data_IF_872557396410
#
_entry.id   IF_872557396410
#
_cell.length_a   1.000
_cell.length_b   1.000
_cell.length_c   1.000
_cell.angle_alpha   90.00
_cell.angle_beta   90.00
_cell.angle_gamma   90.00
#
_symmetry.space_group_name_H-M   'P 1'
#
loop_
_entity.id
_entity.type
_entity.pdbx_description
1 polymer ?
#
# COMPACT_ATOMS: atom_id res chain seq x y z
N UNK A 1 -10.01 -14.80 8.36
CA UNK A 1 -8.99 -13.42 8.58
C UNK A 1 -9.75 -12.17 7.74
N UNK A 2 -10.56 -11.29 8.23
CA UNK A 2 -10.48 -10.20 7.85
C UNK A 2 -9.23 -9.60 7.32
N UNK A 3 -10.07 -8.68 5.81
CA UNK A 3 -8.57 -7.79 5.15
C UNK A 3 -7.80 -7.04 5.97
N UNK A 4 -8.75 -6.30 6.94
CA UNK A 4 -8.10 -5.47 8.42
C UNK A 4 -7.09 -6.31 8.89
N UNK A 5 -7.39 -7.17 9.57
CA UNK A 5 -6.85 -7.66 10.83
C UNK A 5 -5.51 -8.21 9.99
N UNK A 6 -5.18 -8.66 7.96
CA UNK A 6 -4.45 -9.09 7.52
C UNK A 6 -3.41 -7.93 7.41
N UNK A 7 -4.09 -6.67 6.84
CA UNK A 7 -3.24 -5.26 6.72
C UNK A 7 -3.01 -5.00 8.12
N UNK A 8 -3.42 -4.72 9.00
CA UNK A 8 -2.65 -5.06 10.80
C UNK A 8 -1.60 -5.73 10.90
N UNK A 9 -1.64 -6.39 10.39
CA UNK A 9 -0.38 -7.88 11.29
C UNK A 9 0.45 -7.74 9.83
N UNK A 10 0.46 -6.71 8.87
CA UNK A 10 1.29 -6.59 7.99
C UNK A 10 2.41 -5.36 8.65
N UNK A 11 1.77 -4.24 9.18
CA UNK A 11 2.17 -2.99 10.07
C UNK A 11 2.74 -3.82 11.08
N UNK A 12 2.48 -4.50 12.10
CA UNK A 12 3.25 -5.06 12.71
C UNK A 12 4.21 -5.81 12.82
N UNK A 13 4.45 -6.37 11.68
CA UNK A 13 5.38 -7.27 11.48
C UNK A 13 6.18 -6.31 11.18
N UNK A 14 5.96 -5.45 10.30
CA UNK A 14 7.32 -4.30 9.71
C UNK A 14 7.47 -3.26 11.42
N UNK A 15 6.49 -3.11 12.34
CA UNK A 15 7.06 -2.60 13.52
C UNK A 15 8.13 -3.35 14.33
N UNK A 16 7.47 -4.41 14.39
CA UNK A 16 8.45 -5.39 15.12
C UNK A 16 9.85 -5.29 14.67
N UNK A 17 10.00 -5.78 13.22
CA UNK A 17 11.22 -5.73 12.53
C UNK A 17 12.27 -4.59 12.96
N UNK A 18 11.78 -3.18 13.05
CA UNK A 18 12.21 -2.09 12.95
C UNK A 18 11.92 -1.41 14.31
N UNK A 19 12.00 -2.32 15.23
CA UNK A 19 12.03 -1.73 16.72
C UNK A 19 11.06 -0.56 17.22
N UNK A 20 9.91 -0.84 16.42
CA UNK A 20 8.98 0.80 16.99
C UNK A 20 7.88 0.75 17.23
N UNK A 21 7.52 1.26 17.85
CA UNK A 21 6.05 0.99 18.09
C UNK A 21 4.45 0.72 17.08
N UNK A 22 3.99 -0.13 17.17
CA UNK A 22 2.65 -0.25 16.71
C UNK A 22 1.79 1.02 15.64
N UNK A 23 1.64 0.44 14.75
CA UNK A 23 1.06 1.51 13.62
C UNK A 23 -0.03 1.07 13.31
N UNK A 24 -1.31 1.89 13.20
CA UNK A 24 -2.12 1.24 13.33
C UNK A 24 -2.93 1.60 11.74
N UNK A 25 -3.53 0.51 11.01
CA UNK A 25 -4.08 0.22 9.60
C UNK A 25 -5.48 0.77 9.72
N UNK A 26 -6.20 1.90 9.27
CA UNK A 26 -7.40 2.09 9.17
C UNK A 26 -8.00 2.06 7.50
N UNK A 27 -8.76 1.29 7.33
CA UNK A 27 -9.74 0.96 5.71
C UNK A 27 -10.30 2.47 5.75
N UNK A 28 -10.65 3.08 4.67
CA UNK A 28 -11.22 4.47 4.76
C UNK A 28 -11.93 4.73 2.97
N UNK A 29 -12.98 5.35 3.12
CA UNK A 29 -13.59 5.88 1.70
C UNK A 29 -12.97 6.87 1.57
N UNK A 30 -11.75 7.13 0.64
CA UNK A 30 -10.65 8.16 0.66
C UNK A 30 -10.02 7.79 -0.95
N UNK A 31 -9.68 8.98 -1.45
CA UNK A 31 -9.26 8.93 -2.41
C UNK A 31 -7.99 8.47 -2.82
N UNK A 32 -6.73 8.61 -1.61
CA UNK A 32 -5.69 8.08 -1.36
C UNK A 32 -5.36 7.47 -0.41
N UNK A 33 -4.17 6.51 -0.08
CA UNK A 33 -4.10 6.84 1.50
C UNK A 33 -2.83 7.32 1.70
N UNK A 34 -2.57 7.07 3.21
CA UNK A 34 -2.31 8.45 3.67
C UNK A 34 -1.72 8.05 5.25
N UNK A 35 -0.06 8.09 5.13
CA UNK A 35 0.73 7.87 6.49
C UNK A 35 0.49 9.32 7.51
N UNK A 36 0.08 9.44 8.46
CA UNK A 36 0.03 9.89 9.91
C UNK A 36 1.14 10.11 10.83
N UNK A 37 2.22 10.92 10.74
CA UNK A 37 3.24 10.22 11.96
C UNK A 37 2.78 10.62 12.93
N UNK A 38 2.49 11.81 13.57
CA UNK A 38 1.94 12.22 14.72
C UNK A 38 0.98 11.37 15.50
N UNK A 39 0.40 10.32 14.45
CA UNK A 39 -0.90 9.50 15.62
C UNK A 39 -0.21 8.21 15.38
N UNK A 40 1.00 7.66 14.38
CA UNK A 40 1.14 6.49 13.97
C UNK A 40 -0.15 5.71 13.72
N UNK A 41 -0.90 6.44 12.48
CA UNK A 41 -1.35 6.05 11.72
C UNK A 41 -1.62 5.66 10.20
N UNK A 42 -1.82 5.13 9.59
CA UNK A 42 -1.78 4.85 8.34
C UNK A 42 -3.32 4.40 7.77
N UNK A 43 -3.71 5.28 6.84
CA UNK A 43 -5.17 4.73 5.80
C UNK A 43 -4.81 4.05 4.99
N UNK A 44 -5.67 3.15 4.28
CA UNK A 44 -5.75 2.39 3.32
C UNK A 44 -6.86 2.83 2.97
N UNK A 45 -7.09 2.63 1.53
CA UNK A 45 -8.11 3.31 0.42
C UNK A 45 -9.00 2.07 0.09
N UNK A 46 -10.26 2.18 0.70
CA UNK A 46 -11.62 1.06 0.57
C UNK A 46 -11.33 0.49 -0.79
N UNK A 47 -11.14 1.15 -1.85
CA UNK A 47 -11.30 1.27 -3.28
C UNK A 47 -9.42 -0.14 -3.68
N UNK A 48 -8.95 0.18 -3.11
CA UNK A 48 -7.51 -0.80 -3.12
C UNK A 48 -7.63 -2.44 -2.69
N UNK A 49 -8.77 -2.30 -1.27
CA UNK A 49 -9.37 -4.04 -1.42
C UNK A 49 -9.71 -4.45 -3.02
N UNK A 50 -10.85 -3.44 -3.43
CA UNK A 50 -11.42 -4.14 -4.71
C UNK A 50 -10.42 -4.60 -5.59
N UNK A 51 -8.84 -4.32 -5.86
CA UNK A 51 -8.53 -4.31 -6.80
C UNK A 51 -7.98 -5.70 -5.76
N UNK A 52 -8.00 -6.64 -4.98
CA UNK A 52 -7.54 -7.54 -4.64
C UNK A 52 -6.52 -8.03 -3.37
N UNK A 53 -6.26 -8.84 -2.67
CA UNK A 53 -5.17 -8.89 -1.68
C UNK A 53 -3.87 -8.31 -1.83
N UNK A 54 -3.60 -8.57 -2.89
CA UNK A 54 -1.76 -8.44 -2.87
C UNK A 54 -1.69 -6.77 -3.50
N UNK A 55 -3.02 -6.49 -3.88
CA UNK A 55 -3.07 -5.01 -4.22
C UNK A 55 -2.72 -4.02 -2.92
N UNK A 56 -3.88 -4.46 -2.28
CA UNK A 56 -3.94 -4.13 -0.65
C UNK A 56 -2.89 -4.11 0.26
N UNK A 57 -2.00 -5.13 0.08
CA UNK A 57 -0.75 -5.76 0.81
C UNK A 57 -0.15 -4.93 0.61
N UNK A 58 0.35 -4.53 -0.90
CA UNK A 58 0.91 -3.53 -1.58
C UNK A 58 0.91 -2.09 -0.62
N UNK A 59 -0.09 -1.45 -0.80
CA UNK A 59 -0.61 -0.40 -0.53
C UNK A 59 -0.51 -0.27 1.23
N UNK A 60 -0.70 -1.04 2.01
CA UNK A 60 -0.24 -0.92 3.09
C UNK A 60 1.42 -0.91 3.25
N UNK A 61 2.24 -1.93 2.80
CA UNK A 61 3.59 -1.53 2.91
C UNK A 61 3.98 -0.37 2.63
N UNK A 62 3.03 0.52 1.40
CA UNK A 62 3.80 1.65 1.38
C UNK A 62 3.52 2.53 1.89
N UNK A 63 2.22 3.02 2.67
CA UNK A 63 2.08 3.37 3.65
C UNK A 63 2.75 3.69 4.95
N UNK A 64 2.93 2.54 5.22
CA UNK A 64 4.33 1.92 6.64
C UNK A 64 5.25 2.47 6.16
N UNK A 65 5.75 2.28 5.15
CA UNK A 65 7.14 2.66 4.34
C UNK A 65 7.26 3.95 4.48
N UNK A 66 6.33 4.65 4.74
CA UNK A 66 6.47 6.39 4.77
C UNK A 66 6.88 6.65 6.56
N UNK A 67 6.16 6.04 7.10
CA UNK A 67 6.04 6.43 9.07
C UNK A 67 7.71 5.82 9.32
N UNK A 68 8.34 4.37 8.58
CA UNK A 68 9.24 3.89 8.94
C UNK A 68 10.37 4.64 8.14
N UNK A 69 10.30 5.38 7.22
CA UNK A 69 11.96 6.24 6.51
C UNK A 69 11.40 7.23 7.07
N UNK A 70 10.34 7.90 8.27
CA UNK A 70 10.44 9.12 8.07
C UNK A 70 10.55 9.78 6.66
N UNK A 71 10.01 9.72 5.84
CA UNK A 71 10.28 10.51 4.51
C UNK A 71 8.90 10.88 3.49
N UNK A 72 8.16 12.18 3.12
CA UNK A 72 7.64 12.18 2.62
C UNK A 72 7.36 11.86 1.42
N UNK A 73 9.41 11.22 0.68
CA UNK A 73 9.50 11.21 -0.67
C UNK A 73 9.61 10.19 -1.14
N UNK A 74 9.59 9.39 -1.93
CA UNK A 74 10.02 8.06 -2.57
C UNK A 74 11.30 7.62 -3.23
N UNK A 75 12.09 8.49 -1.87
CA UNK A 75 13.90 7.88 -2.29
C UNK A 75 14.37 6.86 -2.36
N UNK A 76 15.83 6.66 -3.25
CA UNK A 76 15.96 4.86 -2.86
C UNK A 76 15.96 4.21 -1.96
N UNK A 77 16.16 4.76 -0.75
CA UNK A 77 15.95 4.03 0.72
C UNK A 77 14.70 3.90 0.94
N UNK A 78 13.63 4.33 0.66
CA UNK A 78 12.34 3.77 0.73
C UNK A 78 11.99 2.78 -0.03
N UNK A 79 12.38 2.92 -1.40
CA UNK A 79 11.98 2.13 -2.39
C UNK A 79 12.50 0.66 -1.89
N UNK A 80 14.15 1.07 -1.22
CA UNK A 80 14.74 -0.30 -0.68
C UNK A 80 14.10 -1.22 0.33
N UNK A 81 13.14 -0.52 1.18
CA UNK A 81 12.31 -1.04 2.13
C UNK A 81 11.21 -0.95 1.90
N UNK A 82 10.75 -0.50 0.60
CA UNK A 82 9.43 -1.39 0.12
C UNK A 82 9.51 -2.53 0.08
N UNK A 83 10.59 -2.31 -1.23
CA UNK A 83 10.70 -3.41 -2.19
C UNK A 83 11.24 -5.19 -1.16
N UNK A 84 12.16 -4.73 -0.03
CA UNK A 84 12.37 -5.58 1.01
C UNK A 84 10.97 -6.00 1.70
N UNK A 85 10.38 -5.43 2.03
CA UNK A 85 9.22 -6.12 2.80
C UNK A 85 8.14 -6.85 1.38
N UNK A 86 7.94 -6.18 0.04
CA UNK A 86 6.71 -6.92 -0.70
C UNK A 86 7.67 -8.31 -1.01
N UNK A 87 8.66 -8.52 -0.82
CA UNK A 87 9.50 -9.81 -1.54
C UNK A 87 9.55 -10.82 -0.31
N UNK A 88 9.41 -10.24 0.77
CA UNK A 88 8.80 -10.89 1.74
C UNK A 88 7.59 -11.68 1.96
N UNK A 89 6.34 -11.31 1.32
CA UNK A 89 5.26 -11.61 0.98
C UNK A 89 5.15 -12.03 -0.32
N UNK A 90 5.94 -12.26 -0.92
CA UNK A 90 6.02 -12.96 -2.05
C UNK A 90 5.97 -12.50 -3.24
N UNK A 91 6.07 -10.82 -3.23
CA UNK A 91 5.65 -9.89 -4.21
C UNK A 91 7.36 -9.06 -5.13
N UNK A 92 7.40 -8.64 -6.42
CA UNK A 92 8.41 -8.23 -6.73
C UNK A 92 7.28 -7.22 -7.76
N UNK A 93 7.75 -5.87 -7.41
CA UNK A 93 7.27 -4.63 -7.97
C UNK A 93 8.49 -3.87 -8.91
N UNK A 94 7.57 -3.65 -10.23
CA UNK A 94 8.28 -2.92 -11.63
C UNK A 94 7.60 -1.76 -11.38
N UNK A 95 8.67 -0.68 -10.70
CA UNK A 95 8.35 0.67 -10.64
C UNK A 95 8.24 1.51 -12.53
N UNK A 96 7.61 2.65 -12.57
CA UNK A 96 7.92 3.91 -13.13
C UNK A 96 8.18 4.90 -12.69
N UNK A 97 7.32 5.40 -11.44
CA UNK A 97 7.52 6.43 -10.53
C UNK A 97 7.57 6.10 -9.67
N UNK A 98 6.71 6.98 -8.61
CA UNK A 98 6.27 6.44 -6.76
C UNK A 98 5.49 5.26 -6.68
N UNK A 99 4.79 4.64 -8.03
CA UNK A 99 4.21 3.50 -7.40
C UNK A 99 4.22 2.31 -8.37
N UNK A 100 4.64 0.93 -8.79
CA UNK A 100 4.65 -0.10 -9.07
C UNK A 100 3.57 0.17 -10.63
N UNK A 101 4.06 -0.53 -11.32
CA UNK A 101 3.76 -0.01 -12.72
C UNK A 101 2.75 -1.73 -12.58
N UNK A 102 3.60 -2.97 -12.35
CA UNK A 102 3.04 -4.15 -12.74
C UNK A 102 3.78 -4.60 -10.77
N UNK A 103 3.09 -5.59 -10.72
CA UNK A 103 3.34 -6.75 -9.54
C UNK A 103 3.67 -7.90 -9.82
N UNK A 104 4.66 -8.08 -9.72
CA UNK A 104 5.01 -9.82 -10.09
C UNK A 104 4.72 -10.10 -9.05
N UNK A 105 4.77 -12.04 -8.73
CA UNK A 105 5.53 -12.90 -7.67
C UNK A 105 6.72 -13.25 -8.00
N UNK A 106 7.30 -13.88 -6.78
CA UNK A 106 8.76 -14.22 -7.21
C UNK A 106 8.61 -15.31 -8.21
N UNK A 107 8.05 -15.89 -8.10
CA UNK A 107 7.90 -17.62 -9.12
C UNK A 107 7.66 -16.73 -10.55
N UNK A 108 7.53 -15.14 -10.65
CA UNK A 108 7.28 -14.74 -11.87
C UNK A 108 5.84 -15.19 -12.79
N UNK A 109 4.73 -14.95 -11.86
CA UNK A 109 3.39 -14.83 -12.08
C UNK A 109 3.03 -13.57 -11.85
N UNK A 110 2.44 -12.66 -13.07
CA UNK A 110 2.14 -11.45 -12.52
C UNK A 110 0.77 -11.17 -12.01
N UNK A 111 0.75 -10.81 -11.18
CA UNK A 111 -0.25 -10.56 -9.92
C UNK A 111 -1.31 -9.43 -10.25
N UNK A 112 -0.82 -8.67 -10.63
CA UNK A 112 -1.50 -6.96 -11.13
C UNK A 112 -0.97 -6.17 -12.15
N UNK A 113 -1.37 -5.30 -12.82
CA UNK A 113 -1.26 -4.47 -13.84
C UNK A 113 -1.95 -3.26 -13.86
N UNK A 114 -1.05 -2.01 -12.90
CA UNK A 114 -1.92 -0.76 -13.13
C UNK A 114 -1.91 -0.05 -14.64
N UNK A 115 -2.72 -0.28 -15.21
CA UNK A 115 -3.12 0.67 -16.83
C UNK A 115 -2.97 2.41 -16.73
N UNK A 116 -3.17 2.55 -15.48
CA UNK A 116 -4.08 4.10 -14.91
C UNK A 116 -5.32 4.29 -15.24
N UNK A 117 -5.98 4.62 -13.81
CA UNK A 117 -7.33 5.10 -14.41
C UNK A 117 -7.62 5.82 -15.51
N UNK A 118 -8.12 5.45 -16.76
CA UNK A 118 -9.18 5.86 -17.14
C UNK A 118 -10.48 6.91 -16.21
N UNK A 119 -10.39 7.94 -16.07
CA UNK A 119 -11.18 8.41 -15.14
C UNK A 119 -12.67 8.38 -15.97
N UNK A 120 -13.75 7.38 -16.26
CA UNK A 120 -14.66 7.62 -17.00
C UNK A 120 -15.19 8.75 -15.95
N UNK A 121 -15.10 10.18 -16.75
CA UNK A 121 -15.66 10.83 -16.31
C UNK A 121 -17.05 10.77 -16.93
N UNK A 122 -18.12 11.06 -15.80
CA UNK A 122 -19.29 10.72 -15.28
C UNK A 122 -20.09 9.69 -14.88
N UNK A 123 -20.23 9.74 -13.57
CA UNK A 123 -21.73 9.31 -13.04
C UNK A 123 -21.84 10.52 -11.83
N UNK A 124 -21.85 11.55 -11.94
CA UNK A 124 -22.42 12.92 -11.55
C UNK A 124 -23.41 13.42 -12.71
N UNK A 125 -24.58 12.32 -12.25
CA UNK A 125 -25.48 12.70 -12.88
C UNK A 125 -26.83 12.08 -11.93
N UNK A 126 -27.10 12.73 -10.82
CA UNK A 126 -28.42 12.35 -10.54
C UNK A 126 -28.78 13.55 -9.68
N UNK A 127 -30.13 14.14 -10.42
CA UNK A 127 -30.79 15.19 -9.56
C UNK A 127 -30.76 16.77 -10.19
N UNK A 128 -31.41 16.78 -10.83
CA UNK A 128 -32.68 17.65 -10.91
C UNK A 128 -33.77 17.59 -12.08
#
# INVERSE_FOLDING_TARGET
MLMSDELQEVADAMCQRHGVATITVEIKDVRRGRARPQTRRVTVPAWALELGRDYAVHYAIHEVTHLLSRQARHTPRFHEVEVCWLERYGMRPVYRRAYPRQMWSLAGVLLWEFHGRRRSKRAAGEGR
#
